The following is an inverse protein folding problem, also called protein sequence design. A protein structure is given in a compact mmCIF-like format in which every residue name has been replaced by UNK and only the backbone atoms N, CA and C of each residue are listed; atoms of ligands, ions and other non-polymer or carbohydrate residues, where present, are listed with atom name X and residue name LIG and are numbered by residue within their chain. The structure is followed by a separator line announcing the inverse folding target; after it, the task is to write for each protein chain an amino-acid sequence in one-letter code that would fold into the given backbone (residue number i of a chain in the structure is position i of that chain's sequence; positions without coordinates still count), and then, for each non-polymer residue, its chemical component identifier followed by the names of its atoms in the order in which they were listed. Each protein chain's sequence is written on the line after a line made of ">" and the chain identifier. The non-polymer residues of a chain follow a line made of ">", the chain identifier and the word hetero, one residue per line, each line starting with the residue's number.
data_IF_614004746605
#
_entry.id   IF_614004746605
#
_cell.length_a   1.000
_cell.length_b   1.000
_cell.length_c   1.000
_cell.angle_alpha   90.00
_cell.angle_beta   90.00
_cell.angle_gamma   90.00
#
_symmetry.space_group_name_H-M   'P 1'
#
loop_
_entity.id
_entity.type
_entity.pdbx_description
1 polymer ?
#
# COMPACT_ATOMS: atom_id res chain seq x y z
N UNK A 1 18.03 -9.13 30.22
CA UNK A 1 17.55 -9.26 30.94
C UNK A 1 16.64 -8.10 30.97
N UNK A 2 16.91 -6.84 30.72
CA UNK A 2 15.93 -5.55 30.13
C UNK A 2 15.00 -6.08 28.72
N UNK A 3 15.35 -6.44 27.61
CA UNK A 3 14.47 -7.12 26.44
C UNK A 3 13.37 -7.80 26.84
N UNK A 4 13.26 -8.16 27.88
CA UNK A 4 11.58 -9.25 28.12
C UNK A 4 11.13 -8.19 28.33
N UNK A 5 10.92 -7.14 28.95
CA UNK A 5 9.61 -5.96 29.91
C UNK A 5 9.71 -5.34 29.07
N UNK A 6 10.61 -4.50 28.82
CA UNK A 6 10.82 -2.89 28.37
C UNK A 6 9.88 -2.45 27.46
N UNK A 7 8.61 -3.42 27.07
CA UNK A 7 7.49 -2.68 26.71
C UNK A 7 6.42 -2.25 27.77
N UNK A 8 6.70 -2.83 28.78
CA UNK A 8 5.97 -1.95 29.89
C UNK A 8 6.52 -0.85 30.73
N UNK A 9 7.70 -0.90 29.92
CA UNK A 9 8.81 0.49 30.95
C UNK A 9 8.23 1.29 30.25
N UNK A 10 7.64 1.52 28.59
CA UNK A 10 7.67 2.69 28.02
C UNK A 10 6.60 3.23 28.24
N UNK A 11 5.54 2.40 28.45
CA UNK A 11 4.37 3.53 28.92
C UNK A 11 4.42 3.90 30.73
N UNK A 12 5.63 3.72 31.01
CA UNK A 12 5.15 4.92 32.62
C UNK A 12 7.13 4.24 32.85
N UNK A 13 7.70 5.51 32.10
CA UNK A 13 9.14 5.37 31.86
C UNK A 13 9.81 6.27 32.64
N UNK A 14 9.40 7.38 33.53
CA UNK A 14 9.58 8.10 34.68
C UNK A 14 9.13 7.85 35.82
N UNK A 15 8.66 7.06 36.04
CA UNK A 15 7.96 6.54 37.60
C UNK A 15 9.30 5.69 38.23
N UNK A 16 9.89 6.57 39.25
CA UNK A 16 10.65 5.73 40.43
C UNK A 16 10.32 5.02 41.59
N UNK A 17 8.40 4.60 41.39
CA UNK A 17 8.47 4.14 42.62
C UNK A 17 7.54 2.64 42.60
N UNK A 18 7.08 2.36 40.86
CA UNK A 18 6.73 1.04 40.66
C UNK A 18 7.96 1.09 39.48
N UNK A 19 7.66 -0.17 38.84
CA UNK A 19 7.54 -0.65 37.39
C UNK A 19 6.85 0.37 35.82
N UNK A 20 5.53 -0.30 35.82
CA UNK A 20 4.71 0.43 35.81
C UNK A 20 3.44 0.61 36.57
N UNK A 21 2.72 1.80 36.46
CA UNK A 21 1.44 1.75 37.15
C UNK A 21 0.45 0.68 36.67
N UNK A 22 -1.00 0.36 37.56
CA UNK A 22 -1.65 -0.08 36.92
C UNK A 22 -2.92 1.01 36.05
N UNK A 23 -3.08 2.00 35.83
CA UNK A 23 -3.02 2.89 34.89
C UNK A 23 -2.54 2.20 33.78
N UNK A 24 -1.72 2.69 33.84
CA UNK A 24 -0.47 2.58 32.36
C UNK A 24 -0.66 1.46 31.93
N UNK A 25 -0.44 0.14 32.29
CA UNK A 25 -1.28 -0.72 31.81
C UNK A 25 -2.24 -0.82 31.19
N UNK A 26 -3.70 -0.77 31.91
CA UNK A 26 -4.93 -0.41 31.54
C UNK A 26 -5.09 0.74 30.39
N UNK A 27 -4.27 1.98 29.92
CA UNK A 27 -4.80 2.62 29.18
C UNK A 27 -4.33 1.86 27.81
N UNK A 28 -2.89 1.13 27.61
CA UNK A 28 -1.41 1.02 26.92
C UNK A 28 -1.61 -0.65 26.11
N UNK A 29 -1.96 -1.73 27.66
CA UNK A 29 -1.58 -2.85 27.15
C UNK A 29 -2.82 -3.72 26.57
N UNK A 30 -2.96 -4.62 26.02
CA UNK A 30 -1.74 -5.27 25.43
C UNK A 30 -1.19 -4.68 23.95
N UNK A 31 -0.14 -4.62 23.67
CA UNK A 31 0.76 -4.09 22.47
C UNK A 31 -0.14 -4.64 21.21
N UNK A 32 -0.81 -3.73 20.77
CA UNK A 32 -1.89 -3.71 19.70
C UNK A 32 -1.30 -4.69 18.05
N UNK A 33 0.22 -4.40 17.83
CA UNK A 33 1.12 -4.24 16.70
C UNK A 33 2.48 -4.58 17.64
N UNK A 34 3.34 -5.79 17.06
CA UNK A 34 4.68 -5.87 17.41
C UNK A 34 5.00 -6.37 15.86
N UNK A 35 6.25 -5.31 15.60
CA UNK A 35 6.73 -5.92 14.72
C UNK A 35 8.70 -6.29 14.69
N UNK A 36 8.74 -7.46 14.51
CA UNK A 36 10.05 -7.49 14.74
C UNK A 36 10.96 -8.84 13.96
N UNK A 37 12.00 -9.02 13.37
CA UNK A 37 12.65 -10.19 12.53
C UNK A 37 11.77 -11.19 13.47
N UNK A 38 12.15 -12.37 12.63
CA UNK A 38 11.79 -14.03 12.84
C UNK A 38 12.93 -14.54 14.06
N UNK A 39 14.04 -14.12 13.67
CA UNK A 39 15.40 -14.48 14.56
C UNK A 39 15.13 -14.25 15.96
N UNK A 40 13.86 -13.73 16.34
CA UNK A 40 13.83 -13.08 18.11
C UNK A 40 12.37 -14.37 18.21
N UNK A 41 11.84 -15.42 17.53
CA UNK A 41 10.81 -16.21 17.92
C UNK A 41 11.21 -16.78 18.99
N UNK A 42 12.50 -17.79 19.11
CA UNK A 42 12.97 -18.57 20.12
C UNK A 42 13.51 -17.93 21.23
N UNK A 43 13.74 -16.77 21.55
CA UNK A 43 14.74 -15.92 22.53
C UNK A 43 13.48 -15.30 22.96
N UNK A 44 14.05 -13.64 22.22
CA UNK A 44 13.16 -12.88 22.99
C UNK A 44 11.37 -12.61 23.11
N UNK A 45 11.54 -13.21 22.20
CA UNK A 45 9.47 -13.16 22.05
C UNK A 45 9.15 -14.20 23.33
N UNK A 46 9.97 -15.52 23.46
CA UNK A 46 9.77 -16.42 24.11
C UNK A 46 9.72 -15.93 25.73
N UNK A 47 11.07 -15.22 25.95
CA UNK A 47 10.79 -14.57 27.61
C UNK A 47 10.18 -13.38 27.80
N UNK A 48 9.99 -12.27 26.54
CA UNK A 48 8.75 -11.68 26.67
C UNK A 48 7.34 -12.12 27.25
N UNK A 49 7.22 -13.27 27.00
CA UNK A 49 5.51 -14.15 27.10
C UNK A 49 5.99 -14.71 28.03
N UNK A 50 7.58 -15.26 28.79
CA UNK A 50 7.18 -15.95 29.99
C UNK A 50 7.10 -14.99 31.08
N UNK A 51 8.20 -13.66 30.91
CA UNK A 51 7.77 -12.81 31.99
C UNK A 51 6.72 -11.42 32.43
N UNK A 52 5.76 -11.48 31.17
CA UNK A 52 4.87 -11.25 30.80
C UNK A 52 3.64 -12.01 32.08
N UNK A 53 3.46 -13.20 31.71
CA UNK A 53 2.62 -14.28 32.41
C UNK A 53 3.10 -14.05 33.84
N UNK A 54 4.49 -14.33 34.42
CA UNK A 54 4.82 -13.84 35.45
C UNK A 54 4.08 -12.64 36.10
N UNK A 55 4.06 -11.65 35.24
CA UNK A 55 3.55 -10.22 35.81
C UNK A 55 2.23 -10.57 35.71
N UNK A 56 1.51 -10.85 34.96
CA UNK A 56 -0.68 -11.52 35.35
C UNK A 56 -0.36 -11.88 36.38
N UNK A 57 0.27 -13.06 36.60
CA UNK A 57 0.21 -13.92 37.70
C UNK A 57 0.25 -13.24 39.00
N UNK A 58 1.37 -12.48 39.51
CA UNK A 58 1.67 -11.78 40.46
C UNK A 58 0.53 -10.32 40.44
N UNK A 59 -0.48 -10.15 38.97
CA UNK A 59 -1.47 -8.65 39.20
C UNK A 59 -0.75 -7.61 38.94
N UNK A 60 0.27 -7.29 38.28
CA UNK A 60 1.18 -6.26 37.64
C UNK A 60 0.33 -6.18 36.51
N UNK A 61 -0.09 -6.63 35.57
CA UNK A 61 -0.99 -6.64 34.17
C UNK A 61 -1.68 -7.07 34.54
N UNK A 62 -3.00 -7.02 33.86
CA UNK A 62 -4.46 -7.63 33.57
C UNK A 62 -4.53 -8.96 32.31
N UNK A 63 -3.64 -8.35 31.38
CA UNK A 63 -3.20 -9.04 30.34
C UNK A 63 -2.77 -10.31 30.20
N UNK A 64 -2.91 -11.05 29.75
CA UNK A 64 -2.14 -12.40 29.82
C UNK A 64 -1.07 -12.17 29.17
N UNK A 65 -1.39 -11.78 27.51
CA UNK A 65 -0.23 -12.03 26.65
C UNK A 65 0.50 -10.66 26.21
N UNK A 66 1.75 -10.15 25.47
CA UNK A 66 1.84 -8.86 25.95
C UNK A 66 1.64 -8.40 24.40
N UNK A 67 1.58 -9.23 23.47
CA UNK A 67 1.22 -8.27 22.21
C UNK A 67 0.07 -9.37 21.61
N UNK A 68 -0.79 -8.64 20.61
CA UNK A 68 -2.23 -8.94 20.22
C UNK A 68 -1.72 -9.48 18.70
N UNK A 69 -1.10 -8.88 17.77
CA UNK A 69 -0.41 -9.14 16.69
C UNK A 69 0.90 -8.93 16.75
N UNK A 70 1.32 -10.11 15.64
CA UNK A 70 2.90 -10.40 15.61
C UNK A 70 2.94 -10.09 14.51
N UNK A 71 4.30 -9.35 13.54
CA UNK A 71 4.05 -9.34 12.27
C UNK A 71 6.12 -9.74 12.13
N UNK A 72 6.61 -11.06 11.40
CA UNK A 72 7.76 -10.81 10.69
C UNK A 72 8.49 -9.79 9.90
N UNK A 73 8.93 -9.00 10.01
CA UNK A 73 9.62 -8.33 8.67
C UNK A 73 10.83 -9.26 7.86
N UNK A 74 10.85 -9.53 6.64
CA UNK A 74 12.06 -10.04 5.94
C UNK A 74 12.87 -9.15 6.13
N UNK A 75 14.43 -10.09 6.23
CA UNK A 75 15.64 -9.56 5.91
C UNK A 75 15.56 -9.18 4.76
N UNK A 76 16.29 -7.92 5.28
CA UNK A 76 17.39 -7.27 3.85
C UNK A 76 18.95 -8.33 3.97
N UNK A 77 18.79 -8.46 2.35
CA UNK A 77 20.05 -9.04 2.08
C UNK A 77 21.21 -7.95 1.26
N UNK A 78 22.37 -8.30 1.73
CA UNK A 78 23.22 -7.72 0.51
C UNK A 78 23.20 -7.44 -0.96
N UNK A 79 23.64 -6.38 -1.52
CA UNK A 79 23.76 -6.93 -3.00
C UNK A 79 23.61 -8.14 -3.63
N UNK A 80 24.99 -9.00 -2.91
CA UNK A 80 25.39 -10.54 -3.41
C UNK A 80 24.20 -11.35 -2.65
N UNK A 81 23.01 -10.86 -2.31
CA UNK A 81 22.17 -11.68 -1.71
C UNK A 81 22.53 -12.34 -0.79
N UNK A 82 23.28 -12.21 -0.06
CA UNK A 82 23.94 -12.64 1.43
C UNK A 82 23.49 -11.99 2.67
N UNK A 83 23.70 -11.99 3.98
CA UNK A 83 23.21 -11.28 5.04
C UNK A 83 24.59 -10.49 4.63
N UNK A 84 23.74 -8.85 5.09
CA UNK A 84 24.69 -8.01 5.66
C UNK A 84 25.78 -8.33 6.27
N UNK A 85 27.14 -8.17 6.42
CA UNK A 85 28.30 -7.87 7.78
C UNK A 85 29.03 -7.57 7.67
N UNK A 86 29.27 -6.63 8.31
CA UNK A 86 31.09 -5.93 8.38
C UNK A 86 32.08 -6.63 7.92
N UNK A 87 32.01 -8.11 8.42
CA UNK A 87 33.12 -8.75 7.73
C UNK A 87 33.33 -9.06 6.24
N UNK A 88 32.49 -9.12 5.64
CA UNK A 88 31.95 -9.51 4.09
C UNK A 88 32.36 -7.75 3.40
N UNK A 89 32.38 -6.96 3.92
CA UNK A 89 32.20 -5.79 3.84
C UNK A 89 31.19 -5.17 2.55
N UNK A 90 29.35 -6.07 2.87
CA UNK A 90 28.62 -5.78 1.79
C UNK A 90 27.25 -4.99 2.64
N UNK A 91 27.70 -4.07 3.84
CA UNK A 91 26.27 -3.33 4.75
C UNK A 91 26.52 -2.25 3.80
N UNK A 92 25.48 -1.90 3.42
CA UNK A 92 24.76 -0.99 2.96
C UNK A 92 24.56 0.34 4.20
N UNK A 93 24.97 1.44 4.52
CA UNK A 93 25.11 2.31 5.08
C UNK A 93 23.48 3.12 5.28
N UNK A 94 22.69 3.15 5.83
CA UNK A 94 21.22 4.11 5.64
C UNK A 94 21.72 5.34 5.32
N UNK A 95 22.93 5.81 6.31
CA UNK A 95 23.41 7.59 6.02
C UNK A 95 23.98 8.00 4.78
N UNK A 96 24.50 7.29 3.89
CA UNK A 96 24.74 7.13 2.90
C UNK A 96 23.46 7.62 2.01
N UNK A 97 22.62 6.75 1.68
CA UNK A 97 21.62 7.02 0.94
C UNK A 97 20.92 8.18 1.66
N UNK A 98 20.65 8.31 2.67
CA UNK A 98 20.05 9.69 3.53
C UNK A 98 20.42 10.61 2.57
N UNK A 99 21.95 11.10 2.94
CA UNK A 99 22.41 12.19 2.22
C UNK A 99 22.44 12.35 0.99
N UNK A 100 22.48 11.24 0.46
CA UNK A 100 22.65 11.42 -1.67
C UNK A 100 20.84 11.30 -1.83
N UNK A 101 20.22 10.74 -1.34
CA UNK A 101 18.48 10.87 -1.84
C UNK A 101 17.39 11.05 -1.29
N UNK A 102 17.78 11.40 0.35
CA UNK A 102 16.59 12.03 0.97
C UNK A 102 15.88 10.88 1.77
N UNK A 103 15.80 11.00 2.97
CA UNK A 103 15.41 10.11 3.81
C UNK A 103 14.23 9.44 3.53
N UNK A 104 13.22 10.15 3.03
CA UNK A 104 11.78 9.75 2.21
C UNK A 104 12.12 8.62 0.90
N UNK A 105 13.14 8.82 0.70
CA UNK A 105 13.39 8.08 -1.00
C UNK A 105 14.15 6.52 0.25
N UNK A 106 14.78 6.71 0.96
CA UNK A 106 15.18 5.42 1.92
C UNK A 106 13.80 4.57 2.20
N UNK A 107 13.06 5.27 2.79
CA UNK A 107 11.56 4.64 3.53
C UNK A 107 11.03 4.11 2.44
N UNK A 108 10.43 5.01 1.35
CA UNK A 108 9.99 4.39 0.05
C UNK A 108 10.42 3.63 -0.36
N UNK A 109 11.67 3.37 -0.39
CA UNK A 109 12.34 2.16 -1.47
C UNK A 109 11.78 0.99 -0.30
N UNK A 110 12.74 0.90 0.97
CA UNK A 110 12.54 -0.52 1.95
C UNK A 110 11.19 -0.64 1.85
N UNK A 111 10.02 0.36 1.72
CA UNK A 111 8.31 -0.10 1.56
C UNK A 111 7.93 -0.47 0.34
N UNK A 112 8.63 -0.32 -0.06
CA UNK A 112 8.16 -1.18 -1.77
C UNK A 112 8.95 -2.18 -2.45
N UNK A 113 9.91 -2.29 -2.08
CA UNK A 113 10.83 -3.49 -2.44
C UNK A 113 9.89 -5.04 -2.25
N UNK A 114 8.57 -5.15 -1.77
CA UNK A 114 7.98 -6.14 -2.00
C UNK A 114 7.30 -6.32 -0.83
N UNK A 115 6.24 -7.33 -0.26
CA UNK A 115 5.76 -7.32 0.62
C UNK A 115 6.80 -7.61 2.06
N UNK A 116 6.45 -7.20 3.30
CA UNK A 116 7.12 -6.62 4.04
C UNK A 116 8.00 -7.93 5.14
N UNK A 117 7.07 -8.84 4.76
CA UNK A 117 7.65 -10.36 5.14
C UNK A 117 8.20 -11.14 4.63
N UNK A 118 8.68 -10.97 3.13
CA UNK A 118 9.46 -11.07 2.39
C UNK A 118 10.84 -11.10 2.50
N UNK A 119 11.75 -11.83 2.64
CA UNK A 119 13.09 -12.04 2.25
C UNK A 119 13.79 -11.33 1.34
N UNK A 120 14.39 -10.07 0.81
CA UNK A 120 14.60 -9.19 -0.42
C UNK A 120 16.09 -8.94 -0.17
N UNK A 121 16.65 -8.99 -1.40
CA UNK A 121 18.27 -8.86 -1.58
C UNK A 121 18.29 -6.86 -1.96
N UNK A 122 18.82 -6.13 -1.38
CA UNK A 122 19.13 -4.75 -1.50
C UNK A 122 19.88 -4.16 -2.69
N UNK A 123 18.39 -3.33 -3.45
CA UNK A 123 19.18 -2.91 -5.07
C UNK A 123 19.33 -1.23 -4.67
N UNK A 124 20.77 -0.77 -5.23
CA UNK A 124 21.05 0.44 -5.15
C UNK A 124 20.03 1.60 -6.38
N UNK A 125 20.32 0.47 -7.07
CA UNK A 125 19.83 0.95 -8.95
C UNK A 125 18.34 1.13 -8.63
N UNK A 126 17.66 0.56 -7.79
CA UNK A 126 16.26 0.52 -7.69
C UNK A 126 15.53 1.76 -7.20
N UNK A 127 16.46 2.09 -6.23
CA UNK A 127 16.15 3.63 -5.58
C UNK A 127 15.62 5.16 -6.19
N UNK A 128 16.53 4.81 -7.15
CA UNK A 128 16.09 5.94 -8.30
C UNK A 128 14.74 5.68 -8.91
N UNK A 129 14.38 4.63 -8.59
CA UNK A 129 12.74 4.27 -9.17
C UNK A 129 11.62 5.29 -8.19
N UNK A 130 11.80 5.23 -7.20
CA UNK A 130 10.91 5.87 -5.66
C UNK A 130 11.46 7.85 -5.66
N UNK A 131 12.71 8.15 -6.31
CA UNK A 131 12.95 9.27 -6.23
C UNK A 131 12.40 9.97 -7.66
N UNK A 132 12.20 9.03 -8.56
CA UNK A 132 11.51 9.64 -9.78
C UNK A 132 9.95 9.75 -9.55
N UNK A 133 9.05 8.88 -8.46
CA UNK A 133 7.79 9.01 -7.91
C UNK A 133 8.06 10.46 -7.20
N UNK A 134 8.57 10.34 -5.95
CA UNK A 134 8.84 11.50 -5.15
C UNK A 134 8.72 12.87 -6.55
N UNK A 135 9.32 13.07 -7.41
CA UNK A 135 9.82 14.38 -8.02
C UNK A 135 8.54 14.15 -9.07
N UNK A 136 7.63 13.41 -9.54
CA UNK A 136 6.60 13.14 -10.42
C UNK A 136 5.56 13.85 -9.37
N UNK A 137 4.81 13.39 -7.83
CA UNK A 137 4.08 13.62 -6.98
C UNK A 137 4.48 15.02 -6.78
N UNK A 138 5.69 15.55 -6.58
CA UNK A 138 5.67 17.46 -6.26
C UNK A 138 5.58 17.52 -7.34
N UNK A 139 5.48 17.43 -8.46
CA UNK A 139 5.71 18.69 -9.64
C UNK A 139 3.81 18.18 -9.99
N UNK A 140 3.15 17.79 -9.62
CA UNK A 140 1.65 17.35 -9.34
C UNK A 140 1.27 18.43 -8.73
N UNK A 141 1.66 18.72 -7.17
CA UNK A 141 1.49 19.23 -6.45
C UNK A 141 1.40 20.94 -6.34
N UNK A 142 2.52 21.23 -7.47
CA UNK A 142 3.30 22.29 -7.87
C UNK A 142 2.24 23.02 -8.73
N UNK A 143 1.48 22.10 -9.82
CA UNK A 143 0.58 22.28 -10.66
C UNK A 143 -1.09 22.46 -10.57
N UNK A 144 -1.16 22.36 -8.61
CA UNK A 144 -2.34 21.87 -8.52
C UNK A 144 -3.10 23.58 -9.28
N UNK A 145 -4.49 23.51 -10.22
CA UNK A 145 -5.50 24.33 -10.28
C UNK A 145 -6.71 24.04 -9.26
N UNK A 146 -6.97 25.90 -8.45
CA UNK A 146 -7.55 25.83 -7.56
C UNK A 146 -9.05 25.97 -7.96
N UNK A 147 -9.28 26.22 -9.16
CA UNK A 147 -10.57 26.28 -9.99
C UNK A 147 -10.92 24.73 -10.96
N UNK A 148 -9.97 23.97 -10.77
CA UNK A 148 -10.04 22.59 -11.84
C UNK A 148 -11.05 21.95 -11.02
N UNK A 149 -12.25 21.61 -11.26
CA UNK A 149 -13.54 20.64 -10.50
C UNK A 149 -12.70 18.97 -10.51
N UNK A 150 -12.70 17.93 -9.94
CA UNK A 150 -12.61 17.08 -9.93
C UNK A 150 -13.94 16.63 -10.66
N UNK A 151 -12.97 15.65 -11.94
CA UNK A 151 -14.15 14.99 -13.17
C UNK A 151 -14.54 13.17 -12.47
N UNK A 152 -15.21 12.76 -12.75
CA UNK A 152 -16.28 11.72 -12.64
C UNK A 152 -15.08 10.03 -12.52
N UNK A 153 -13.87 10.37 -13.69
CA UNK A 153 -12.94 9.10 -13.53
C UNK A 153 -11.84 9.63 -12.35
N UNK A 154 -11.66 11.05 -11.88
CA UNK A 154 -10.42 11.30 -10.90
C UNK A 154 -11.23 11.14 -9.88
N UNK A 155 -12.31 11.53 -9.81
CA UNK A 155 -13.23 11.03 -8.17
C UNK A 155 -12.77 10.09 -7.53
N UNK A 156 -13.72 8.51 -9.19
CA UNK A 156 -13.46 7.51 -8.72
C UNK A 156 -12.25 6.64 -8.51
N UNK A 157 -10.73 6.80 -8.81
CA UNK A 157 -9.62 6.39 -9.29
C UNK A 157 -9.22 6.97 -7.77
N UNK A 158 -9.57 8.17 -7.00
CA UNK A 158 -9.36 8.40 -5.71
C UNK A 158 -9.98 7.99 -4.42
N UNK A 159 -11.37 7.82 -4.87
CA UNK A 159 -11.83 6.71 -4.16
C UNK A 159 -11.38 5.46 -3.93
N UNK A 160 -10.77 4.79 -4.69
CA UNK A 160 -10.32 3.18 -5.03
C UNK A 160 -8.79 4.01 -3.83
N UNK A 161 -8.22 4.81 -4.67
CA UNK A 161 -6.82 5.06 -4.20
C UNK A 161 -6.97 4.92 -2.73
N UNK A 162 -7.51 6.03 -1.99
CA UNK A 162 -8.00 5.64 -0.63
C UNK A 162 -8.45 4.56 0.28
N UNK A 163 -9.22 4.23 -0.44
CA UNK A 163 -9.68 2.68 0.03
C UNK A 163 -8.25 1.68 0.25
N UNK A 164 -7.90 1.69 -0.94
CA UNK A 164 -6.62 0.58 -0.99
C UNK A 164 -5.79 0.79 -0.27
N UNK A 165 -5.03 2.49 -0.37
CA UNK A 165 -4.34 2.26 0.43
C UNK A 165 -4.02 2.28 2.19
N UNK A 166 -5.60 2.63 2.34
CA UNK A 166 -5.90 2.50 4.15
C UNK A 166 -5.82 1.07 4.07
N UNK A 167 -6.80 -0.14 3.45
CA UNK A 167 -6.32 -1.46 3.43
C UNK A 167 -5.24 -1.91 3.74
N UNK A 168 -4.45 -1.40 2.51
CA UNK A 168 -3.25 -2.03 2.62
C UNK A 168 -2.01 -1.82 3.56
N UNK A 169 -2.31 -0.17 4.52
CA UNK A 169 -1.57 0.08 5.99
C UNK A 169 -1.89 -1.15 6.69
N UNK A 170 -3.36 -1.23 6.70
CA UNK A 170 -3.78 -2.29 7.91
C UNK A 170 -3.20 -3.85 7.57
N UNK A 171 -3.04 -4.02 6.39
CA UNK A 171 -2.90 -5.37 6.67
C UNK A 171 -1.30 -5.53 6.56
N UNK A 172 -0.95 -4.34 6.27
CA UNK A 172 1.17 -4.20 6.31
C UNK A 172 1.35 -4.41 4.68
N UNK A 173 0.40 -4.48 4.05
CA UNK A 173 1.22 -4.62 2.67
C UNK A 173 1.54 -3.13 1.59
N UNK A 174 2.41 -2.44 2.34
CA UNK A 174 3.01 -1.28 1.87
C UNK A 174 3.41 -1.32 0.77
N UNK A 175 4.19 -2.63 0.15
CA UNK A 175 4.52 -2.40 -1.28
C UNK A 175 2.96 -1.75 -2.21
N UNK A 176 1.96 -2.40 -2.21
CA UNK A 176 0.83 -2.45 -2.99
C UNK A 176 0.08 -1.58 -2.78
N UNK A 177 0.11 -0.42 -1.18
CA UNK A 177 -0.31 0.75 -0.94
C UNK A 177 0.18 2.06 -2.09
N UNK A 178 1.79 2.10 -2.25
CA UNK A 178 2.88 2.37 -2.71
C UNK A 178 2.49 2.63 -4.15
N UNK A 179 2.15 1.24 -4.86
CA UNK A 179 1.77 1.09 -6.06
C UNK A 179 0.68 2.10 -6.30
N UNK A 180 -0.02 1.87 -5.38
CA UNK A 180 -1.43 2.71 -5.72
C UNK A 180 -1.65 4.29 -5.94
N UNK A 181 -0.47 4.46 -5.14
CA UNK A 181 0.52 5.87 -5.08
C UNK A 181 0.60 6.63 -5.68
N UNK A 182 1.61 5.77 -6.88
CA UNK A 182 1.84 5.80 -8.05
C UNK A 182 1.11 5.87 -9.40
N UNK A 183 0.37 4.74 -9.05
CA UNK A 183 -0.52 5.02 -10.14
C UNK A 183 -1.60 6.39 -10.01
N UNK A 184 -2.19 6.71 -9.04
CA UNK A 184 -2.70 8.27 -8.82
C UNK A 184 -2.09 9.17 -9.34
N UNK A 185 -0.87 8.90 -8.95
CA UNK A 185 -0.03 10.05 -9.24
C UNK A 185 0.67 10.42 -10.78
N UNK A 186 0.42 8.98 -11.63
CA UNK A 186 0.55 9.31 -12.58
C UNK A 186 -0.69 9.63 -13.40
N UNK A 187 -1.98 9.35 -12.87
CA UNK A 187 -3.66 9.66 -13.65
C UNK A 187 -3.53 11.59 -13.35
N UNK A 188 -3.23 11.92 -12.19
CA UNK A 188 -3.17 13.61 -12.16
C UNK A 188 -1.85 14.10 -12.42
N UNK A 189 -0.60 13.61 -12.85
CA UNK A 189 0.02 14.42 -14.30
C UNK A 189 -0.59 14.04 -15.52
N UNK A 190 -0.97 12.90 -16.44
CA UNK A 190 -1.97 13.21 -16.46
C UNK A 190 -2.56 14.49 -16.78
N UNK A 191 -3.56 15.36 -16.05
CA UNK A 191 -4.45 15.84 -16.22
C UNK A 191 -3.57 17.59 -16.62
N UNK A 192 -2.29 17.64 -16.24
CA UNK A 192 -1.45 18.95 -16.71
C UNK A 192 -1.80 19.94 -15.82
N UNK A 193 -2.37 21.03 -15.90
CA UNK A 193 -2.90 22.02 -15.42
C UNK A 193 -4.19 22.17 -14.92
N UNK A 194 -5.00 21.04 -15.10
CA UNK A 194 -6.07 20.62 -14.36
C UNK A 194 -6.04 19.83 -13.15
N UNK A 195 -5.24 19.84 -12.11
CA UNK A 195 -4.75 18.79 -11.00
C UNK A 195 -6.04 19.85 -10.18
N UNK A 196 -7.06 18.67 -9.87
CA UNK A 196 -7.71 19.55 -8.83
C UNK A 196 -6.84 19.54 -7.26
N UNK A 197 -7.28 20.59 -6.41
CA UNK A 197 -6.37 20.78 -5.31
C UNK A 197 -6.75 19.97 -4.12
N UNK A 198 -8.56 19.24 -4.14
CA UNK A 198 -8.48 18.36 -3.44
C UNK A 198 -8.13 16.67 -3.60
N UNK A 199 -7.91 16.76 -4.98
CA UNK A 199 -7.14 15.07 -4.98
C UNK A 199 -5.67 15.57 -4.87
N UNK A 200 -5.05 16.48 -4.81
CA UNK A 200 -3.45 16.86 -4.28
C UNK A 200 -3.26 16.33 -2.76
N UNK A 201 -4.38 17.32 -2.06
CA UNK A 201 -4.85 17.46 -0.55
C UNK A 201 -4.56 15.87 -0.24
N UNK A 202 -5.70 14.57 -0.95
CA UNK A 202 -5.66 13.56 -0.03
C UNK A 202 -4.67 12.98 -1.20
N UNK A 203 -4.03 13.19 -2.10
CA UNK A 203 -2.76 12.76 -1.88
C UNK A 203 -1.49 12.44 -1.00
N UNK A 204 -1.50 13.93 -0.63
CA UNK A 204 -0.30 14.24 0.68
C UNK A 204 -0.53 13.43 1.94
N UNK A 205 -1.85 13.52 1.92
CA UNK A 205 -2.57 12.73 3.37
C UNK A 205 -2.25 11.00 3.63
N UNK A 206 -2.71 10.77 1.99
CA UNK A 206 -2.45 9.10 1.75
C UNK A 206 -0.72 9.01 1.70
N UNK A 207 -0.08 9.91 1.37
CA UNK A 207 1.77 9.67 1.45
C UNK A 207 2.61 9.38 2.78
N UNK A 208 2.05 10.49 3.24
CA UNK A 208 2.61 11.22 4.82
C UNK A 208 2.99 9.77 5.38
N UNK A 209 2.57 8.68 5.94
CA UNK A 209 3.19 7.45 6.27
C UNK A 209 4.18 7.11 5.92
N UNK A 210 4.76 7.36 3.90
CA UNK A 210 5.95 6.73 3.78
C UNK A 210 6.51 8.02 3.13
N UNK A 211 6.40 9.15 3.23
CA UNK A 211 7.37 9.99 2.72
C UNK A 211 6.97 11.77 3.63
N UNK A 212 7.06 11.31 5.26
CA UNK A 212 6.48 12.42 5.62
C UNK A 212 7.20 13.87 5.55
N UNK A 213 8.30 13.74 5.15
CA UNK A 213 8.79 15.23 4.92
C UNK A 213 8.32 15.90 3.31
N UNK A 214 8.24 14.83 2.90
CA UNK A 214 7.97 14.95 1.29
C UNK A 214 6.09 15.76 0.91
N UNK A 215 5.68 15.20 2.10
CA UNK A 215 4.17 15.04 2.09
C UNK A 215 3.65 16.62 3.06
N UNK A 216 4.39 16.68 3.66
CA UNK A 216 4.34 18.10 4.68
C UNK A 216 4.87 18.92 3.97
N UNK A 217 6.04 19.04 2.96
CA UNK A 217 6.35 20.48 1.69
C UNK A 217 5.35 20.01 0.73
N UNK A 218 4.51 19.52 0.39
CA UNK A 218 3.17 19.35 -0.20
C UNK A 218 2.42 19.89 0.15
N UNK A 219 1.86 19.48 1.78
CA UNK A 219 1.01 20.32 2.07
C UNK A 219 0.67 21.97 2.89
N UNK A 220 2.00 22.37 2.91
CA UNK A 220 2.94 23.77 3.04
C UNK A 220 2.53 24.12 1.76
N UNK A 221 3.07 23.66 0.13
CA UNK A 221 3.04 24.17 -0.90
C UNK A 221 0.92 24.60 -1.25
N UNK A 222 0.36 23.41 -1.04
CA UNK A 222 -1.09 23.75 -0.77
C UNK A 222 -1.68 25.24 -0.08
N UNK A 223 -1.00 25.59 0.59
CA UNK A 223 -1.25 26.78 1.58
C UNK A 223 -1.42 26.60 2.79
N UNK A 224 -1.02 24.87 3.04
CA UNK A 224 -1.76 24.97 4.78
C UNK A 224 -0.31 25.21 5.54
N UNK A 225 -1.25 26.01 6.59
CA UNK A 225 0.10 26.47 7.78
C UNK A 225 0.30 25.65 9.04
N UNK A 226 -0.32 24.55 8.82
CA UNK A 226 -0.60 23.04 10.14
C UNK A 226 0.07 22.26 9.27
N UNK A 227 1.11 21.08 10.17
CA UNK A 227 1.73 20.30 10.25
C UNK A 227 0.60 19.68 9.98
N UNK A 228 0.16 18.51 8.97
CA UNK A 228 -0.67 17.58 8.15
C UNK A 228 -0.95 16.39 9.08
N UNK A 229 0.44 16.17 10.27
CA UNK A 229 0.07 15.10 11.25
C UNK A 229 -0.60 14.89 12.24
N UNK A 230 -1.82 16.14 12.39
CA UNK A 230 -3.01 16.31 13.13
C UNK A 230 -4.30 16.26 12.19
N UNK A 231 -4.12 16.08 10.90
CA UNK A 231 -4.96 15.99 9.90
C UNK A 231 -5.94 14.64 9.85
N UNK A 232 -7.42 14.36 9.58
CA UNK A 232 -8.05 13.25 9.59
C UNK A 232 -7.34 12.49 8.80
N UNK A 233 -7.09 11.14 9.03
CA UNK A 233 -7.38 10.30 8.03
C UNK A 233 -7.91 10.34 6.88
N UNK A 234 -7.69 9.84 5.28
CA UNK A 234 -8.60 9.95 4.27
C UNK A 234 -10.03 9.18 4.60
N UNK A 235 -11.04 9.83 4.08
CA UNK A 235 -12.41 8.41 3.92
C UNK A 235 -12.91 8.85 2.48
N UNK A 236 -13.29 7.26 1.97
CA UNK A 236 -13.65 6.87 1.25
C UNK A 236 -15.08 6.60 0.87
N UNK A 237 -15.70 6.87 -0.06
CA UNK A 237 -16.93 5.84 0.04
C UNK A 237 -17.44 4.70 -0.93
N UNK A 238 -17.45 3.91 -0.76
CA UNK A 238 -17.83 2.27 -0.95
C UNK A 238 -18.48 2.42 -2.20
N UNK A 239 -19.15 3.06 -2.85
CA UNK A 239 -20.05 3.38 -4.17
C UNK A 239 -18.89 3.36 -5.02
N UNK A 240 -18.45 4.26 -4.66
CA UNK A 240 -17.70 5.41 -5.54
C UNK A 240 -16.28 4.01 -5.98
N UNK A 241 -15.57 3.18 -5.12
CA UNK A 241 -14.87 2.04 -5.06
C UNK A 241 -15.22 0.88 -6.30
N UNK A 242 -16.17 0.87 -6.72
CA UNK A 242 -16.57 -0.49 -7.22
C UNK A 242 -17.09 -0.05 -8.60
N UNK A 243 -16.24 -1.06 -9.72
CA UNK A 243 -15.91 -1.12 -11.14
C UNK A 243 -17.58 -1.45 -11.50
N UNK A 244 -18.67 -0.48 -12.28
CA UNK A 244 -19.76 -0.45 -12.89
C UNK A 244 -19.53 -1.05 -14.14
N UNK A 245 -18.04 -0.82 -15.09
CA UNK A 245 -17.97 -1.60 -16.09
C UNK A 245 -16.53 -2.74 -15.89
N UNK A 246 -16.21 -3.79 -16.70
CA UNK A 246 -15.51 -4.77 -16.94
C UNK A 246 -14.62 -4.61 -18.01
N UNK A 247 -13.42 -4.34 -18.38
CA UNK A 247 -12.67 -5.31 -19.53
C UNK A 247 -12.70 -6.40 -19.56
N UNK A 248 -13.02 -7.08 -20.58
CA UNK A 248 -13.37 -8.55 -21.01
C UNK A 248 -12.67 -8.80 -22.29
N UNK A 249 -12.02 -9.65 -22.08
CA UNK A 249 -10.95 -10.48 -23.79
C UNK A 249 -12.36 -10.98 -24.34
N UNK A 250 -12.25 -11.33 -25.51
CA UNK A 250 -13.32 -11.78 -26.83
C UNK A 250 -12.34 -12.56 -27.30
N UNK A 251 -12.29 -13.93 -27.91
CA UNK A 251 -12.31 -14.80 -27.72
C UNK A 251 -12.69 -15.37 -29.12
N UNK A 252 -12.61 -15.80 -30.70
CA UNK A 252 -12.87 -16.78 -31.50
C UNK A 252 -12.68 -17.75 -31.86
N UNK A 253 -12.71 -19.02 -31.12
CA UNK A 253 -12.24 -20.43 -31.41
C UNK A 253 -11.06 -20.66 -30.71
N UNK A 254 -10.95 -19.93 -29.35
CA UNK A 254 -10.14 -20.13 -28.07
C UNK A 254 -8.81 -19.01 -28.24
N UNK A 255 -8.61 -18.52 -29.56
CA UNK A 255 -7.64 -17.18 -29.77
C UNK A 255 -8.37 -15.32 -29.26
N UNK A 256 -7.57 -15.06 -28.87
CA UNK A 256 -8.01 -13.57 -28.45
C UNK A 256 -8.28 -12.78 -30.09
N UNK A 257 -9.24 -12.01 -29.94
CA UNK A 257 -9.82 -11.33 -31.34
C UNK A 257 -9.77 -9.37 -30.84
N UNK A 258 -10.19 -9.11 -29.57
CA UNK A 258 -10.37 -8.11 -28.67
C UNK A 258 -10.51 -7.86 -27.61
N UNK A 259 -10.95 -7.00 -26.79
CA UNK A 259 -11.59 -6.46 -25.59
C UNK A 259 -12.61 -5.75 -25.94
N UNK A 260 -13.80 -5.69 -25.01
CA UNK A 260 -14.93 -4.79 -24.85
C UNK A 260 -14.65 -4.71 -23.71
N UNK A 261 -15.64 -3.50 -23.61
CA UNK A 261 -16.06 -2.96 -21.81
C UNK A 261 -17.77 -3.07 -21.83
N UNK A 262 -17.71 -3.97 -21.10
CA UNK A 262 -19.12 -3.98 -20.78
C UNK A 262 -19.89 -3.60 -19.05
N UNK A 263 -20.75 -3.65 -18.56
CA UNK A 263 -21.24 -3.27 -17.14
C UNK A 263 -21.09 -4.70 -16.22
N UNK A 264 -20.68 -4.60 -15.01
CA UNK A 264 -20.09 -5.60 -14.37
C UNK A 264 -21.05 -6.85 -14.47
N UNK A 265 -22.77 -6.61 -14.27
CA UNK A 265 -23.41 -7.65 -14.46
C UNK A 265 -24.10 -7.67 -15.78
N UNK A 266 -23.51 -7.58 -16.60
CA UNK A 266 -23.79 -7.71 -18.24
C UNK A 266 -24.17 -9.20 -18.27
N UNK A 267 -25.48 -9.49 -19.23
CA UNK A 267 -25.71 -10.64 -19.52
C UNK A 267 -24.71 -11.31 -20.70
N UNK A 268 -25.20 -12.63 -21.24
CA UNK A 268 -24.69 -12.78 -22.34
C UNK A 268 -24.48 -12.34 -23.31
N UNK A 269 -25.87 -11.75 -23.63
CA UNK A 269 -26.53 -11.57 -25.04
C UNK A 269 -25.66 -10.03 -25.15
N UNK A 270 -25.78 -8.83 -23.57
CA UNK A 270 -24.96 -7.60 -24.11
C UNK A 270 -23.78 -8.07 -24.74
N UNK A 271 -22.94 -9.06 -23.73
CA UNK A 271 -21.42 -9.18 -23.94
C UNK A 271 -21.24 -9.34 -25.55
N UNK A 272 -21.79 -10.63 -26.17
CA UNK A 272 -21.92 -10.87 -27.48
C UNK A 272 -22.20 -9.63 -28.51
N UNK A 273 -23.25 -8.91 -28.12
CA UNK A 273 -24.14 -7.83 -28.98
C UNK A 273 -22.39 -6.39 -29.19
N UNK A 274 -22.07 -6.47 -27.92
CA UNK A 274 -20.58 -5.81 -27.59
C UNK A 274 -19.38 -6.41 -28.47
N UNK A 275 -19.22 -7.76 -28.64
CA UNK A 275 -18.09 -8.14 -29.62
C UNK A 275 -17.96 -8.06 -30.60
N UNK A 276 -19.38 -8.17 -31.09
CA UNK A 276 -20.17 -8.14 -32.47
C UNK A 276 -19.63 -6.89 -32.61
N UNK A 277 -19.41 -5.79 -32.26
CA UNK A 277 -19.35 -4.34 -32.95
C UNK A 277 -17.76 -4.48 -33.21
N UNK A 278 -16.65 -5.52 -32.96
CA UNK A 278 -15.71 -5.80 -33.05
C UNK A 278 -15.30 -6.13 -34.54
N UNK A 279 -14.69 -5.44 -35.12
CA UNK A 279 -14.32 -5.69 -36.70
C UNK A 279 -13.40 -7.20 -36.99
N UNK A 280 -12.42 -7.38 -36.15
CA UNK A 280 -11.45 -8.37 -35.43
C UNK A 280 -12.41 -9.61 -35.50
N UNK A 281 -13.62 -9.55 -34.81
CA UNK A 281 -14.30 -10.70 -33.93
C UNK A 281 -15.70 -10.97 -35.61
N UNK A 282 -16.10 -10.36 -35.78
CA UNK A 282 -17.05 -9.78 -37.35
C UNK A 282 -16.08 -10.99 -38.13
N UNK A 283 -15.07 -10.23 -38.50
CA UNK A 283 -14.11 -10.70 -39.75
C UNK A 283 -13.72 -12.49 -39.63
N UNK A 284 -13.83 -13.06 -38.88
CA UNK A 284 -13.97 -14.13 -37.90
C UNK A 284 -14.81 -15.29 -37.47
N UNK A 285 -16.26 -14.20 -37.78
CA UNK A 285 -17.93 -15.16 -37.59
C UNK A 285 -18.49 -15.25 -38.58
N UNK A 286 -17.84 -14.33 -39.53
CA UNK A 286 -18.80 -13.34 -41.27
C UNK A 286 -18.71 -15.08 -41.46
N UNK A 287 -19.97 -15.81 -42.15
CA UNK A 287 -20.03 -16.77 -42.85
C UNK A 287 -19.93 -18.35 -42.55
N UNK A 288 -19.60 -17.84 -41.73
CA UNK A 288 -19.46 -19.29 -40.00
C UNK A 288 -20.96 -19.43 -39.08
N UNK A 289 -21.29 -20.43 -39.27
CA UNK A 289 -22.64 -20.98 -37.78
C UNK A 289 -21.88 -20.84 -36.50
N UNK A 290 -22.21 -20.14 -35.81
CA UNK A 290 -22.38 -19.92 -33.97
C UNK A 290 -22.63 -21.29 -33.91
N UNK A 291 -22.00 -22.20 -33.23
CA UNK A 291 -22.17 -23.56 -32.77
C UNK A 291 -22.40 -23.59 -31.08
N UNK A 292 -21.56 -22.54 -30.35
CA UNK A 292 -21.23 -22.49 -28.91
C UNK A 292 -20.67 -20.89 -28.39
N UNK A 293 -21.35 -20.49 -27.38
CA UNK A 293 -20.27 -19.44 -26.93
C UNK A 293 -20.63 -19.66 -25.52
N UNK A 294 -19.58 -19.36 -25.22
CA UNK A 294 -18.84 -19.86 -23.65
C UNK A 294 -19.08 -17.96 -22.91
N UNK A 295 -20.21 -17.80 -22.37
CA UNK A 295 -19.48 -16.58 -21.19
C UNK A 295 -19.26 -17.08 -19.74
N UNK A 296 -18.02 -16.28 -19.34
CA UNK A 296 -17.84 -16.83 -18.05
C UNK A 296 -17.76 -15.13 -17.71
N UNK A 297 -19.08 -14.62 -16.67
CA UNK A 297 -18.99 -13.47 -16.48
C UNK A 297 -17.86 -12.72 -15.43
N UNK A 298 -17.37 -11.76 -15.83
CA UNK A 298 -16.33 -10.90 -15.15
C UNK A 298 -14.63 -11.78 -15.79
N UNK A 299 -14.80 -12.52 -17.04
CA UNK A 299 -13.53 -13.10 -17.17
C UNK A 299 -13.13 -13.31 -18.65
N UNK A 300 -14.10 -13.98 -18.99
CA UNK A 300 -13.80 -14.21 -21.25
C UNK A 300 -15.29 -14.35 -21.84
N UNK A 301 -15.22 -13.89 -22.71
CA UNK A 301 -16.03 -14.41 -23.84
C UNK A 301 -15.18 -15.04 -24.76
N UNK A 302 -15.55 -16.67 -25.16
CA UNK A 302 -15.36 -17.39 -26.37
C UNK A 302 -16.37 -17.50 -27.30
N UNK A 303 -16.84 -17.34 -28.37
CA UNK A 303 -17.10 -17.48 -30.04
C UNK A 303 -17.07 -18.60 -30.34
N UNK A 304 -17.50 -19.63 -30.50
CA UNK A 304 -17.16 -20.93 -31.26
C UNK A 304 -17.97 -20.94 -32.71
N UNK A 305 -17.03 -21.16 -33.64
CA UNK A 305 -18.12 -20.86 -35.05
C UNK A 305 -17.21 -21.65 -35.73
N UNK A 306 -17.98 -22.07 -36.71
CA UNK A 306 -17.73 -23.30 -37.87
C UNK A 306 -18.00 -22.49 -39.30
#
# INVERSE_FOLDING_TARGET
>A
AGSCWYFLRYIDNKNSNEAFSKKADADWMPVDLYVGGAEHAVLHLLYARFWHQVLFDLGYSQHPEPFQKLVHQGMILGTDGEKMSKSRGNVVNPDDIVQEQGADALRLYEMFMGPLEAVKPWQTSQVAGVVRFQNKLYNVVRNVNNEAEMDAETTKLLHQTMKKVTEDINAMAFNTAISALMIFTNHLQGLKDQVPREAAEKMALMLAPFAPHLAEECWSILGHEKTLAYEGWVQYEEALCVDDTIKMGVQVNGKARGEIEIPKDADEETAVNAAMEQSRVQAQVEGKDIKKIIYVPGRILNIIAK
#
